data_IF_851582547111
#
_entry.id   IF_851582547111
#
_cell.length_a   1.000
_cell.length_b   1.000
_cell.length_c   1.000
_cell.angle_alpha   90.00
_cell.angle_beta   90.00
_cell.angle_gamma   90.00
#
_symmetry.space_group_name_H-M   'P 1'
#
loop_
_entity.id
_entity.type
_entity.pdbx_description
1 polymer ?
#
# COMPACT_ATOMS: atom_id res chain seq x y z
N UNK A 1 15.79 54.63 -5.35
CA UNK A 1 16.51 55.76 -4.83
C UNK A 1 17.92 55.66 -5.26
N UNK A 2 18.94 56.62 -5.43
CA UNK A 2 19.84 56.99 -6.05
C UNK A 2 21.10 57.03 -4.59
N UNK A 3 22.31 56.57 -4.73
CA UNK A 3 23.76 56.73 -3.87
C UNK A 3 23.52 58.07 -3.22
N UNK A 4 22.99 59.08 -3.91
CA UNK A 4 23.14 60.04 -3.05
C UNK A 4 22.40 60.29 -1.28
N UNK A 5 21.54 59.67 -1.75
CA UNK A 5 20.24 59.43 -0.62
C UNK A 5 20.84 58.76 0.68
N UNK A 6 21.78 57.83 0.40
CA UNK A 6 22.73 56.98 1.57
C UNK A 6 23.69 58.14 2.12
N UNK A 7 24.34 58.68 1.61
CA UNK A 7 25.77 59.57 2.45
C UNK A 7 24.94 60.80 3.00
N UNK A 8 23.50 61.35 2.82
CA UNK A 8 22.84 62.09 3.74
C UNK A 8 22.52 61.54 5.27
N UNK A 9 22.17 60.25 4.76
CA UNK A 9 21.35 59.52 5.97
C UNK A 9 22.35 59.52 6.72
N UNK A 10 23.69 58.68 6.20
CA UNK A 10 24.85 58.69 7.16
C UNK A 10 25.82 59.58 7.84
N UNK A 11 25.51 61.11 6.97
CA UNK A 11 26.30 62.33 7.45
C UNK A 11 25.17 62.64 8.95
N UNK A 12 24.29 62.42 8.83
CA UNK A 12 23.58 62.78 9.86
C UNK A 12 23.52 61.89 10.81
N UNK A 13 23.76 60.69 11.13
CA UNK A 13 24.06 59.90 12.23
C UNK A 13 25.20 59.74 12.35
N UNK A 14 26.68 60.30 11.64
CA UNK A 14 28.00 60.72 11.96
C UNK A 14 27.57 62.09 13.00
N UNK A 15 26.87 63.10 12.69
CA UNK A 15 26.39 64.36 13.20
C UNK A 15 25.59 64.17 14.62
N UNK A 16 25.05 63.01 14.97
CA UNK A 16 24.44 62.68 15.76
C UNK A 16 25.09 62.18 17.01
N UNK A 17 26.50 61.48 16.87
CA UNK A 17 27.03 60.39 17.29
C UNK A 17 28.35 61.04 17.85
N UNK A 18 28.73 62.10 17.15
CA UNK A 18 29.82 62.92 17.69
C UNK A 18 31.18 62.00 17.51
N UNK A 19 31.04 61.01 17.17
CA UNK A 19 32.44 59.60 16.41
C UNK A 19 33.41 60.51 15.99
N UNK A 20 34.89 61.05 15.91
CA UNK A 20 35.73 61.55 14.90
C UNK A 20 36.59 60.35 14.75
N UNK A 21 36.42 60.54 13.01
CA UNK A 21 37.20 59.41 12.33
C UNK A 21 38.67 59.42 12.50
N UNK A 22 39.30 58.58 12.51
CA UNK A 22 40.49 58.09 12.46
C UNK A 22 41.44 56.89 12.68
N UNK A 23 40.93 55.62 13.54
CA UNK A 23 40.60 54.80 13.67
C UNK A 23 40.91 53.38 13.04
N UNK A 24 39.38 54.16 11.76
CA UNK A 24 39.23 52.94 10.70
C UNK A 24 39.68 53.27 9.45
N UNK A 25 40.72 53.82 9.25
CA UNK A 25 40.63 53.81 7.71
C UNK A 25 42.00 53.33 7.35
N UNK A 26 42.97 53.04 8.73
CA UNK A 26 43.85 51.95 8.69
C UNK A 26 43.44 50.62 8.60
N UNK A 27 42.58 49.90 9.58
CA UNK A 27 41.89 48.71 9.80
C UNK A 27 40.68 48.02 8.97
N UNK A 28 40.39 49.32 7.70
CA UNK A 28 39.44 48.52 6.67
C UNK A 28 40.49 48.43 5.73
N UNK A 29 41.71 48.98 5.60
CA UNK A 29 42.43 48.22 3.84
C UNK A 29 43.06 47.30 4.67
N UNK A 30 44.07 46.68 5.35
CA UNK A 30 44.79 45.62 5.75
C UNK A 30 43.71 44.61 6.03
N UNK A 31 42.63 44.20 6.02
CA UNK A 31 42.01 43.47 6.86
C UNK A 31 41.01 42.66 5.56
N UNK A 32 41.08 43.99 4.30
CA UNK A 32 39.45 43.86 3.40
C UNK A 32 40.26 42.35 2.43
N UNK A 33 41.29 42.14 2.20
CA UNK A 33 41.85 41.14 1.55
C UNK A 33 41.86 39.94 2.11
N UNK A 34 42.38 39.80 3.37
CA UNK A 34 42.10 38.66 3.68
C UNK A 34 40.64 38.02 4.39
N UNK A 35 39.69 39.00 3.90
CA UNK A 35 38.34 38.68 4.75
C UNK A 35 37.60 38.14 3.67
N UNK A 36 38.02 38.38 2.75
CA UNK A 36 37.67 37.62 0.84
C UNK A 36 38.21 36.56 0.87
N UNK A 37 39.62 36.50 0.94
CA UNK A 37 39.99 34.92 0.54
C UNK A 37 39.07 34.18 1.88
N UNK A 38 39.23 34.55 3.13
CA UNK A 38 38.38 33.62 4.41
C UNK A 38 37.10 33.17 3.56
N UNK A 39 36.32 34.37 3.33
CA UNK A 39 34.74 33.82 2.85
C UNK A 39 35.16 33.32 1.75
N UNK A 40 35.71 33.40 0.37
CA UNK A 40 35.92 32.41 -0.92
C UNK A 40 36.55 30.98 -0.24
N UNK A 41 37.37 31.35 0.63
CA UNK A 41 37.91 29.30 1.01
C UNK A 41 36.69 29.02 2.05
N UNK A 42 35.45 29.20 2.80
CA UNK A 42 34.69 29.05 3.20
C UNK A 42 33.61 28.47 2.42
N UNK A 43 33.45 29.65 1.16
CA UNK A 43 32.33 29.04 0.34
C UNK A 43 32.95 27.72 -0.51
N UNK A 44 34.16 27.79 -0.61
CA UNK A 44 34.33 26.51 -1.18
C UNK A 44 34.36 25.26 -0.44
N UNK A 45 34.74 25.06 0.70
CA UNK A 45 34.23 24.40 1.53
C UNK A 45 32.78 24.23 1.29
N UNK A 46 31.96 25.19 1.87
CA UNK A 46 30.52 24.65 1.82
C UNK A 46 29.67 23.95 0.70
N UNK A 47 30.36 24.86 -0.29
CA UNK A 47 29.64 24.37 -1.67
C UNK A 47 30.06 22.87 -2.04
N UNK A 48 31.15 22.68 -1.84
CA UNK A 48 31.79 20.77 -2.04
C UNK A 48 30.54 20.39 -1.35
N UNK A 49 30.71 20.56 0.08
CA UNK A 49 29.87 19.57 1.45
C UNK A 49 28.15 19.79 0.73
N UNK A 50 27.64 20.92 0.09
CA UNK A 50 26.58 20.86 -0.44
C UNK A 50 26.43 19.64 -1.78
N UNK A 51 27.59 20.00 -2.52
CA UNK A 51 27.44 19.28 -3.73
C UNK A 51 27.16 17.29 -3.49
N UNK A 52 28.24 16.92 -2.15
CA UNK A 52 28.35 15.71 -1.55
C UNK A 52 26.97 15.59 -1.18
N UNK A 53 26.34 16.44 -0.72
CA UNK A 53 25.08 15.87 0.00
C UNK A 53 23.78 15.75 -1.58
N UNK A 54 24.18 16.52 -2.42
CA UNK A 54 23.04 16.67 -3.67
C UNK A 54 23.55 15.17 -4.44
N UNK A 55 24.75 14.31 -4.22
CA UNK A 55 24.75 13.35 -4.86
C UNK A 55 24.80 12.20 -3.92
N UNK A 56 24.68 11.94 -2.83
CA UNK A 56 24.79 11.12 -1.90
C UNK A 56 23.18 10.63 -1.42
N UNK A 57 22.46 11.80 -1.73
CA UNK A 57 20.93 11.85 -1.54
C UNK A 57 19.80 11.07 -2.36
N UNK A 58 20.50 10.89 -3.47
CA UNK A 58 19.66 10.17 -4.32
C UNK A 58 20.24 8.67 -4.27
N UNK A 59 21.40 7.65 -3.83
CA UNK A 59 21.81 6.96 -3.44
C UNK A 59 20.95 6.48 -2.23
N UNK A 60 21.14 7.10 -1.08
CA UNK A 60 20.42 6.63 0.35
C UNK A 60 18.91 6.65 -0.35
N UNK A 61 18.52 7.64 -0.92
CA UNK A 61 17.03 7.73 -1.84
C UNK A 61 16.44 5.95 -2.27
N UNK A 62 17.34 5.63 -3.13
CA UNK A 62 17.75 4.88 -3.92
C UNK A 62 17.62 3.37 -3.13
N UNK A 63 18.24 3.38 -1.96
CA UNK A 63 18.62 2.20 -0.85
C UNK A 63 17.25 2.06 -0.26
N UNK A 64 16.80 3.38 0.10
CA UNK A 64 15.03 3.50 1.08
C UNK A 64 14.04 3.13 0.10
N UNK A 65 14.49 3.39 -0.87
CA UNK A 65 12.85 2.97 -2.16
C UNK A 65 12.94 1.47 -2.44
N UNK A 66 14.46 1.31 -2.52
CA UNK A 66 14.56 -0.42 -2.92
C UNK A 66 15.25 -1.38 -1.26
N UNK A 67 15.21 -0.74 -0.29
CA UNK A 67 15.18 -1.63 0.77
C UNK A 67 13.63 -2.02 1.01
N UNK A 68 12.94 -2.83 0.42
CA UNK A 68 12.01 -3.54 1.47
C UNK A 68 12.89 -5.00 1.49
N UNK A 69 13.84 -5.67 2.43
CA UNK A 69 14.12 -6.59 2.65
C UNK A 69 12.96 -6.89 3.54
N UNK A 70 12.57 -8.24 2.73
CA UNK A 70 11.81 -9.15 3.04
C UNK A 70 12.06 -10.41 1.78
N UNK A 71 12.73 -10.94 1.51
CA UNK A 71 12.57 -12.30 0.79
C UNK A 71 12.28 -12.81 2.02
N UNK A 72 11.29 -13.36 2.50
CA UNK A 72 10.72 -14.29 3.54
C UNK A 72 9.67 -14.91 3.15
N UNK A 73 9.12 -15.44 2.51
CA UNK A 73 8.28 -16.67 1.82
C UNK A 73 7.38 -16.43 3.38
N UNK A 74 6.35 -15.58 4.23
CA UNK A 74 5.62 -16.20 4.80
C UNK A 74 4.36 -16.60 4.48
N UNK A 75 4.36 -17.92 4.36
CA UNK A 75 3.66 -19.06 4.49
C UNK A 75 2.49 -18.64 5.66
N UNK A 76 1.59 -18.35 5.54
CA UNK A 76 0.88 -18.05 6.95
C UNK A 76 1.06 -17.09 7.84
N UNK A 77 2.22 -16.08 8.32
CA UNK A 77 1.81 -15.49 9.09
C UNK A 77 0.37 -14.85 9.14
N UNK A 78 -0.69 -15.62 10.08
CA UNK A 78 -1.75 -15.29 9.98
C UNK A 78 -1.51 -14.88 11.59
N UNK A 79 -0.96 -13.63 11.58
CA UNK A 79 -0.64 -12.24 12.76
C UNK A 79 -1.66 -11.23 12.28
N UNK A 80 -2.22 -10.83 13.64
CA UNK A 80 -2.37 -9.45 14.20
C UNK A 80 -3.23 -8.20 12.68
N UNK A 81 -4.67 -9.18 12.34
CA UNK A 81 -5.60 -8.06 12.02
C UNK A 81 -5.35 -7.62 10.95
N UNK A 82 -4.59 -8.28 10.11
CA UNK A 82 -4.58 -8.51 8.28
C UNK A 82 -5.76 -9.35 7.79
N UNK A 83 -6.57 -9.07 7.03
CA UNK A 83 -7.44 -9.60 6.30
C UNK A 83 -6.43 -11.16 4.92
N UNK A 84 -7.05 -11.99 5.48
CA UNK A 84 -6.72 -13.28 5.30
C UNK A 84 -7.11 -13.06 3.17
N UNK A 85 -7.94 -13.05 2.83
CA UNK A 85 -8.07 -12.74 1.51
C UNK A 85 -8.88 -11.32 1.53
N UNK A 86 -8.04 -10.90 0.47
CA UNK A 86 -8.59 -9.37 -0.17
C UNK A 86 -8.77 -9.72 -1.39
N UNK A 87 -9.87 -9.59 -1.98
CA UNK A 87 -10.15 -9.53 -3.54
C UNK A 87 -11.10 -8.48 -4.30
N UNK A 88 -10.67 -8.10 -5.11
CA UNK A 88 -11.23 -6.98 -6.43
C UNK A 88 -12.10 -7.85 -7.41
N UNK A 89 -13.42 -7.39 -7.58
CA UNK A 89 -14.32 -7.67 -8.48
C UNK A 89 -14.13 -6.61 -10.07
N UNK A 90 -14.49 -7.12 -11.02
CA UNK A 90 -14.52 -5.57 -11.99
C UNK A 90 -15.53 -5.90 -13.38
N UNK A 91 -16.01 -5.54 -13.93
CA UNK A 91 -16.93 -5.76 -15.35
C UNK A 91 -15.66 -5.26 -16.21
N UNK A 92 -15.71 -6.06 -17.17
CA UNK A 92 -15.10 -5.79 -18.51
C UNK A 92 -15.65 -5.95 -19.63
N UNK A 93 -16.27 -5.80 -20.22
CA UNK A 93 -16.82 -6.03 -21.28
C UNK A 93 -18.17 -7.07 -21.47
N UNK A 94 -17.95 -8.42 -21.71
CA UNK A 94 -18.25 -9.29 -21.54
C UNK A 94 -17.83 -10.32 -20.53
N UNK A 95 -17.20 -9.62 -19.53
CA UNK A 95 -16.55 -10.51 -18.72
C UNK A 95 -16.33 -9.98 -17.44
N UNK A 96 -16.50 -10.68 -16.31
CA UNK A 96 -16.59 -10.42 -14.70
C UNK A 96 -15.28 -10.70 -14.26
N UNK A 97 -14.33 -10.21 -13.77
CA UNK A 97 -12.91 -10.46 -13.62
C UNK A 97 -13.15 -10.59 -12.11
N UNK A 98 -11.97 -11.27 -11.10
CA UNK A 98 -11.77 -11.14 -9.94
C UNK A 98 -10.45 -11.15 -9.67
N UNK A 99 -9.58 -10.64 -9.03
CA UNK A 99 -8.32 -10.69 -8.68
C UNK A 99 -8.34 -10.38 -7.11
N UNK A 100 -7.10 -10.48 -6.92
CA UNK A 100 -7.23 -10.64 -5.65
C UNK A 100 -5.13 -11.41 -4.86
N UNK A 101 -5.44 -11.33 -3.31
CA UNK A 101 -4.24 -11.72 -2.51
C UNK A 101 -4.08 -12.28 -1.32
N UNK A 102 -3.38 -13.30 -0.43
CA UNK A 102 -4.46 -13.80 0.24
C UNK A 102 -3.10 -14.44 1.26
N UNK A 103 -2.94 -14.08 2.25
CA UNK A 103 -2.29 -14.77 3.54
C UNK A 103 -2.24 -16.69 3.43
N UNK A 104 -2.69 -17.07 2.49
CA UNK A 104 -2.90 -18.79 2.64
C UNK A 104 -1.79 -19.23 2.24
N UNK A 105 -1.47 -20.27 2.43
CA UNK A 105 -0.32 -21.45 1.65
C UNK A 105 -0.71 -21.56 0.00
N UNK A 106 0.86 -21.42 -0.20
CA UNK A 106 0.79 -21.92 -2.06
C UNK A 106 -0.13 -22.93 -2.49
N UNK A 107 -0.86 -22.94 -3.70
CA UNK A 107 -1.41 -24.13 -3.80
C UNK A 107 -3.13 -24.13 -3.21
N UNK A 108 -3.15 -23.13 -2.25
CA UNK A 108 -4.98 -23.81 -1.55
C UNK A 108 -6.22 -23.23 -2.49
N UNK A 109 -7.07 -24.18 -2.83
CA UNK A 109 -7.88 -23.93 -3.09
C UNK A 109 -9.20 -23.04 -2.91
N UNK A 110 -9.17 -22.23 -3.87
CA UNK A 110 -10.69 -21.64 -3.58
C UNK A 110 -11.54 -21.49 -4.28
N UNK A 111 -13.09 -21.75 -4.45
CA UNK A 111 -13.72 -22.34 -4.90
C UNK A 111 -14.66 -20.46 -5.40
N UNK A 112 -14.82 -20.56 -6.95
CA UNK A 112 -15.31 -18.85 -7.16
C UNK A 112 -16.18 -19.45 -8.15
N UNK A 113 -17.92 -18.84 -7.97
CA UNK A 113 -18.76 -19.14 -8.59
C UNK A 113 -19.33 -17.94 -9.05
N UNK A 114 -19.53 -17.79 -10.23
CA UNK A 114 -20.33 -16.50 -10.45
C UNK A 114 -22.26 -16.78 -10.30
N UNK A 115 -22.91 -15.76 -9.89
CA UNK A 115 -24.37 -15.90 -9.33
C UNK A 115 -25.48 -15.04 -9.79
N UNK A 116 -26.59 -14.96 -9.63
CA UNK A 116 -27.22 -14.23 -10.04
C UNK A 116 -27.36 -12.93 -8.78
N UNK A 117 -28.09 -11.79 -8.45
CA UNK A 117 -28.03 -10.97 -7.74
C UNK A 117 -29.07 -11.78 -6.31
N UNK A 118 -29.55 -13.27 -6.91
CA UNK A 118 -30.07 -13.74 -6.00
C UNK A 118 -29.24 -14.31 -4.90
N UNK A 119 -27.99 -14.43 -5.10
CA UNK A 119 -27.00 -15.30 -4.34
C UNK A 119 -27.52 -16.49 -4.37
N UNK A 120 -28.49 -17.34 -5.21
CA UNK A 120 -29.17 -18.38 -5.41
C UNK A 120 -28.58 -19.30 -6.35
N UNK A 121 -29.07 -18.60 -7.42
CA UNK A 121 -28.97 -19.47 -9.15
C UNK A 121 -27.59 -18.88 -9.31
N UNK A 122 -26.44 -20.93 -8.97
CA UNK A 122 -24.89 -20.46 -9.83
C UNK A 122 -25.27 -20.83 -11.38
N UNK A 123 -24.57 -19.78 -11.66
CA UNK A 123 -24.55 -19.81 -13.08
C UNK A 123 -23.30 -20.62 -13.81
N UNK A 124 -21.83 -20.65 -12.89
CA UNK A 124 -20.71 -21.13 -13.20
C UNK A 124 -19.88 -21.02 -11.93
N UNK A 125 -19.42 -22.66 -11.91
CA UNK A 125 -18.43 -22.22 -10.78
C UNK A 125 -17.11 -23.00 -11.19
N UNK A 126 -16.47 -22.55 -10.33
CA UNK A 126 -14.50 -22.59 -10.42
C UNK A 126 -13.70 -23.04 -9.70
N UNK A 127 -12.81 -23.75 -9.64
CA UNK A 127 -11.62 -23.67 -8.54
C UNK A 127 -10.68 -22.81 -9.01
N UNK A 128 -9.78 -22.15 -8.14
CA UNK A 128 -8.97 -21.38 -8.29
C UNK A 128 -7.53 -21.73 -7.54
N UNK A 129 -6.85 -21.79 -7.62
CA UNK A 129 -5.41 -22.38 -7.17
C UNK A 129 -4.70 -21.05 -6.74
N UNK A 130 -4.34 -20.68 -4.90
CA UNK A 130 -3.68 -19.33 -4.80
C UNK A 130 -2.00 -19.97 -5.31
N UNK A 131 -1.66 -19.21 -5.72
CA UNK A 131 -0.70 -19.10 -6.37
C UNK A 131 0.81 -18.29 -5.16
N UNK A 132 2.00 -18.57 -6.01
CA UNK A 132 3.72 -18.22 -5.01
C UNK A 132 3.06 -16.76 -4.73
N UNK A 133 3.06 -16.49 -3.60
CA UNK A 133 2.86 -14.51 -3.48
C UNK A 133 1.53 -14.82 -2.79
N UNK A 134 0.77 -15.36 -2.58
CA UNK A 134 -0.59 -15.29 -2.28
C UNK A 134 -1.68 -15.02 -3.72
N UNK A 135 -1.23 -14.41 -4.31
CA UNK A 135 -2.09 -14.08 -5.39
C UNK A 135 -2.68 -14.88 -6.43
N UNK A 136 -3.91 -14.77 -6.80
CA UNK A 136 -4.86 -15.31 -7.78
C UNK A 136 -5.71 -14.48 -8.59
N UNK A 137 -6.35 -14.65 -9.63
CA UNK A 137 -7.14 -14.67 -10.76
C UNK A 137 -7.89 -15.33 -11.04
N UNK A 138 -9.19 -14.56 -11.84
CA UNK A 138 -10.33 -15.51 -12.97
C UNK A 138 -11.38 -14.65 -13.07
N UNK A 139 -11.51 -15.11 -14.38
CA UNK A 139 -12.64 -14.67 -15.19
C UNK A 139 -13.82 -15.62 -15.65
N UNK A 140 -14.46 -15.10 -15.72
CA UNK A 140 -16.30 -15.60 -16.01
C UNK A 140 -16.55 -15.26 -16.90
N UNK A 141 -17.67 -15.44 -17.75
CA UNK A 141 -17.96 -14.96 -18.68
C UNK A 141 -19.35 -14.54 -18.30
N UNK A 142 -19.77 -13.42 -18.97
CA UNK A 142 -21.09 -12.85 -18.57
C UNK A 142 -22.54 -13.49 -19.61
N UNK A 143 -23.19 -14.08 -19.25
CA UNK A 143 -24.15 -14.76 -20.14
C UNK A 143 -25.33 -13.03 -20.77
N UNK A 144 -25.70 -12.92 -20.13
CA UNK A 144 -26.68 -12.08 -20.63
C UNK A 144 -25.99 -10.46 -19.93
N UNK A 145 -25.45 -9.78 -20.91
CA UNK A 145 -25.02 -8.50 -20.44
C UNK A 145 -25.85 -7.26 -19.79
N UNK A 146 -27.36 -7.64 -19.74
CA UNK A 146 -28.61 -6.73 -19.58
C UNK A 146 -28.32 -7.01 -17.83
N UNK A 147 -27.69 -8.17 -17.29
CA UNK A 147 -28.25 -8.59 -15.90
C UNK A 147 -26.99 -8.05 -15.03
N UNK A 148 -27.16 -7.59 -13.72
CA UNK A 148 -25.93 -7.63 -12.54
C UNK A 148 -25.55 -9.02 -11.92
N UNK A 149 -24.95 -8.96 -11.72
CA UNK A 149 -24.25 -10.71 -11.33
C UNK A 149 -23.55 -10.17 -9.88
N UNK A 150 -22.85 -11.33 -9.55
CA UNK A 150 -21.92 -11.01 -8.09
C UNK A 150 -20.95 -12.37 -8.08
N UNK A 151 -19.77 -12.15 -8.15
CA UNK A 151 -18.56 -13.55 -8.05
C UNK A 151 -18.74 -13.37 -6.25
N UNK A 152 -19.18 -15.04 -6.08
CA UNK A 152 -18.55 -15.40 -5.05
C UNK A 152 -17.62 -16.23 -4.61
N UNK A 153 -16.70 -16.12 -3.38
CA UNK A 153 -15.19 -16.81 -3.28
C UNK A 153 -15.80 -17.71 -2.35
N UNK A 154 -15.36 -18.90 -2.18
CA UNK A 154 -15.43 -19.39 -1.11
C UNK A 154 -14.03 -20.28 -0.62
N UNK A 155 -13.41 -20.80 0.64
CA UNK A 155 -12.87 -21.33 0.85
C UNK A 155 -13.68 -22.93 2.11
N UNK A 156 -13.09 -24.15 1.40
CA UNK A 156 -13.59 -24.71 2.31
C UNK A 156 -12.10 -25.66 2.82
N UNK A 157 -12.06 -25.52 3.86
CA UNK A 157 -11.01 -26.57 4.46
C UNK A 157 -10.87 -27.85 4.48
N UNK A 158 -11.94 -28.74 4.39
CA UNK A 158 -11.90 -29.92 4.45
C UNK A 158 -11.84 -30.78 2.91
N UNK A 159 -11.83 -29.90 1.40
CA UNK A 159 -11.43 -30.22 0.60
C UNK A 159 -9.86 -30.01 0.17
N UNK A 160 -9.15 -29.02 1.03
CA UNK A 160 -8.10 -29.12 1.14
C UNK A 160 -6.80 -30.17 0.88
N UNK A 161 -5.29 -30.30 -0.20
CA UNK A 161 -4.36 -31.44 0.30
C UNK A 161 -3.82 -31.22 1.94
N UNK A 162 -3.18 -32.58 2.21
CA UNK A 162 -2.91 -32.74 3.65
C UNK A 162 -2.02 -31.45 4.24
N UNK A 163 -1.19 -31.40 3.33
CA UNK A 163 -0.12 -30.25 3.48
C UNK A 163 -0.66 -28.98 3.82
N UNK A 164 -2.20 -28.39 3.40
CA UNK A 164 -2.70 -27.46 3.82
C UNK A 164 -3.46 -27.51 5.00
N UNK A 165 -4.15 -28.43 5.03
CA UNK A 165 -4.93 -28.64 6.29
C UNK A 165 -4.11 -28.50 7.55
N UNK A 166 -2.83 -29.34 7.62
CA UNK A 166 -1.73 -28.82 8.28
C UNK A 166 -1.69 -27.93 8.94
N UNK A 167 -1.87 -26.72 7.93
CA UNK A 167 -1.71 -25.05 7.93
C UNK A 167 -2.79 -24.72 9.02
N UNK A 168 -3.72 -24.82 8.16
CA UNK A 168 -5.52 -24.16 7.91
C UNK A 168 -6.18 -24.65 9.25
N UNK A 169 -5.84 -25.73 9.55
CA UNK A 169 -6.69 -26.69 10.36
C UNK A 169 -7.74 -27.17 9.23
N UNK A 170 -7.93 -28.88 9.83
CA UNK A 170 -8.87 -29.96 9.16
C UNK A 170 -10.37 -29.41 9.28
N UNK A 171 -10.71 -28.52 9.64
CA UNK A 171 -11.76 -27.68 10.15
C UNK A 171 -12.04 -26.39 10.09
N UNK A 172 -10.64 -25.91 9.64
CA UNK A 172 -10.39 -24.48 9.36
C UNK A 172 -10.07 -24.03 10.64
N UNK A 173 -9.63 -24.34 11.99
CA UNK A 173 -9.51 -24.31 13.33
C UNK A 173 -8.60 -23.06 13.72
N UNK A 174 -7.35 -22.92 12.66
CA UNK A 174 -6.38 -21.97 12.87
C UNK A 174 -6.37 -20.22 11.26
N UNK A 175 -7.94 -21.21 10.77
CA UNK A 175 -8.05 -19.55 10.22
C UNK A 175 -8.46 -18.78 10.32
N UNK A 176 -8.61 -18.75 11.38
CA UNK A 176 -8.55 -17.12 12.44
C UNK A 176 -8.76 -17.15 14.30
N UNK A 177 -7.81 -16.25 14.83
CA UNK A 177 -7.36 -16.18 16.15
C UNK A 177 -8.36 -15.35 16.79
N UNK A 178 -8.93 -14.61 16.13
CA UNK A 178 -9.92 -13.79 16.50
C UNK A 178 -11.45 -13.27 16.01
N UNK A 179 -12.40 -12.86 16.55
CA UNK A 179 -13.90 -13.13 16.00
C UNK A 179 -14.56 -11.81 15.09
N UNK A 180 -12.96 -11.25 14.51
CA UNK A 180 -13.48 -10.30 13.79
C UNK A 180 -12.66 -9.96 12.15
N UNK A 181 -12.80 -11.61 11.54
CA UNK A 181 -11.83 -11.21 10.26
C UNK A 181 -13.36 -11.73 9.12
N UNK A 182 -13.12 -10.30 8.55
CA UNK A 182 -14.50 -10.39 7.20
C UNK A 182 -14.32 -11.38 6.63
N UNK A 183 -15.65 -11.99 6.06
CA UNK A 183 -15.77 -13.30 5.90
C UNK A 183 -15.92 -14.53 6.21
N UNK A 184 -14.78 -14.66 7.38
CA UNK A 184 -15.24 -16.19 8.04
C UNK A 184 -16.92 -16.29 8.10
N UNK A 185 -16.64 -17.54 7.95
CA UNK A 185 -18.70 -18.19 8.16
C UNK A 185 -18.08 -19.62 8.92
N UNK A 186 -19.41 -20.34 9.34
CA UNK A 186 -19.08 -21.53 9.84
C UNK A 186 -20.71 -22.54 9.15
N UNK A 187 -19.82 -23.34 8.53
CA UNK A 187 -21.04 -24.57 8.06
C UNK A 187 -20.81 -25.62 8.89
N UNK A 188 -21.66 -26.82 8.49
CA UNK A 188 -21.82 -28.05 9.51
C UNK A 188 -21.95 -29.37 7.71
N UNK A 189 -20.44 -30.05 8.43
CA UNK A 189 -20.86 -31.09 7.65
C UNK A 189 -21.16 -32.40 8.40
N UNK A 190 -22.34 -33.30 8.14
CA UNK A 190 -21.91 -34.43 9.15
C UNK A 190 -22.10 -33.80 10.23
N UNK A 191 -22.56 -33.52 10.96
CA UNK A 191 -22.74 -33.01 12.21
C UNK A 191 -21.26 -32.05 12.84
N UNK A 192 -20.81 -31.87 12.64
CA UNK A 192 -19.61 -30.93 12.71
C UNK A 192 -19.48 -30.21 11.96
N UNK A 193 -18.52 -28.83 13.10
CA UNK A 193 -19.06 -27.97 12.97
C UNK A 193 -17.55 -27.40 12.23
N UNK A 194 -17.39 -26.63 11.06
CA UNK A 194 -15.96 -25.90 10.23
C UNK A 194 -16.09 -24.44 9.94
N UNK A 195 -15.41 -24.01 9.67
CA UNK A 195 -15.07 -22.91 9.52
C UNK A 195 -14.30 -22.91 8.30
N UNK A 196 -14.91 -21.80 6.88
CA UNK A 196 -14.31 -21.14 5.95
C UNK A 196 -14.23 -19.80 5.98
N UNK A 197 -13.91 -19.27 4.20
CA UNK A 197 -14.29 -17.92 4.03
C UNK A 197 -15.21 -17.72 2.95
N UNK A 198 -16.02 -16.91 3.31
CA UNK A 198 -16.85 -16.80 2.21
C UNK A 198 -17.07 -15.10 1.79
N UNK A 199 -16.62 -14.81 0.52
CA UNK A 199 -16.69 -13.18 0.08
C UNK A 199 -17.15 -12.91 -1.11
N UNK A 200 -18.00 -11.71 -1.58
CA UNK A 200 -19.05 -11.44 -2.44
C UNK A 200 -18.35 -10.01 -2.91
N UNK A 201 -18.29 -10.06 -4.21
CA UNK A 201 -18.11 -8.94 -4.84
C UNK A 201 -19.35 -8.61 -6.13
N UNK A 202 -19.97 -7.22 -6.02
CA UNK A 202 -20.86 -7.27 -7.10
C UNK A 202 -20.00 -6.67 -8.47
N UNK A 203 -20.66 -7.29 -9.52
CA UNK A 203 -20.53 -7.23 -11.00
C UNK A 203 -21.84 -5.89 -11.72
N UNK A 204 -21.74 -4.91 -11.12
CA UNK A 204 -22.62 -3.91 -11.62
C UNK A 204 -22.72 -3.64 -12.90
N UNK A 205 -23.65 -3.66 -14.07
CA UNK A 205 -23.52 -3.62 -15.19
C UNK A 205 -23.57 -1.97 -15.56
N UNK A 206 -23.75 -1.30 -14.64
CA UNK A 206 -23.69 0.37 -14.24
C UNK A 206 -22.63 1.03 -14.57
N UNK A 207 -21.82 0.21 -13.58
CA UNK A 207 -20.06 0.68 -13.35
C UNK A 207 -19.25 -0.81 -13.92
N UNK A 208 -19.06 -0.19 -15.05
CA UNK A 208 -18.12 -0.95 -16.14
C UNK A 208 -16.10 -0.37 -16.26
N UNK A 209 -15.44 -0.97 -16.19
CA UNK A 209 -14.11 -1.35 -15.89
C UNK A 209 -13.57 -0.56 -14.39
N UNK A 210 -14.30 -0.85 -13.26
CA UNK A 210 -13.99 -0.17 -12.06
C UNK A 210 -13.80 -1.53 -10.94
N UNK A 211 -12.82 -1.06 -9.88
CA UNK A 211 -12.86 -2.45 -9.14
C UNK A 211 -13.70 -1.96 -8.27
N UNK A 212 -14.01 -3.31 -7.21
CA UNK A 212 -15.25 -2.88 -6.50
C UNK A 212 -14.36 -3.87 -4.87
N UNK A 213 -14.06 -4.02 -4.48
CA UNK A 213 -13.63 -5.13 -3.05
C UNK A 213 -15.07 -5.61 -2.81
N UNK A 214 -14.41 -6.83 -2.53
CA UNK A 214 -15.03 -7.95 -2.24
C UNK A 214 -15.06 -8.24 -0.62
N UNK A 215 -17.03 -8.28 -0.30
CA UNK A 215 -16.79 -8.25 1.39
C UNK A 215 -17.05 -8.93 1.61
N UNK A 216 -16.84 -10.14 2.97
CA UNK A 216 -17.35 -11.23 3.53
C UNK A 216 -19.25 -10.82 4.37
N UNK A 217 -19.27 -12.23 4.54
CA UNK A 217 -20.28 -12.26 4.85
C UNK A 217 -20.53 -11.75 6.74
N UNK A 218 -21.52 -10.54 6.92
CA UNK A 218 -21.51 -10.56 8.72
C UNK A 218 -22.06 -11.56 9.11
N UNK A 219 -23.26 -12.35 8.19
CA UNK A 219 -23.73 -13.22 9.14
C UNK A 219 -23.11 -14.56 8.73
N UNK A 220 -22.92 -14.77 10.37
CA UNK A 220 -22.70 -16.06 10.75
C UNK A 220 -24.16 -17.60 10.53
N UNK A 221 -24.27 -18.41 10.05
CA UNK A 221 -25.23 -19.46 9.98
C UNK A 221 -26.10 -18.45 9.53
N UNK A 222 -27.45 -18.76 8.49
CA UNK A 222 -28.89 -19.15 9.10
C UNK A 222 -28.69 -20.79 9.62
N UNK A 223 -29.51 -20.93 10.24
CA UNK A 223 -30.03 -22.08 11.16
C UNK A 223 -30.49 -23.11 10.34
#
# INVERSE_FOLDING_TARGET
MKNQDFSKLFDEVDKKENSSIEFETVWRKANRKNWTRKYFQSLKYNLALLCTLLILTPVIGSYLVQSSPEDKYNEASLYNGQSVIQATTMRKGQEAIMEGESSLPDGTILEASLVGTDLQTIIREEEISIGKGGAFSKSFAIPDTRKDYVILLELFPHTQKPSIQKMIGRKGENLYNSSQVAGVYHYFIDKELYTGFKLYGNIDRKIINTERIMFGSLKSAMP
#
